data_IF_544290074537
#
_entry.id   IF_544290074537
#
_cell.length_a   1.000
_cell.length_b   1.000
_cell.length_c   1.000
_cell.angle_alpha   90.00
_cell.angle_beta   90.00
_cell.angle_gamma   90.00
#
_symmetry.space_group_name_H-M   'P 1'
#
loop_
_entity.id
_entity.type
_entity.pdbx_description
1 polymer ?
#
# COMPACT_ATOMS: atom_id res chain seq x y z
N UNK A 1 20.08 9.99 40.29
CA UNK A 1 20.55 8.43 40.75
C UNK A 1 20.02 7.67 41.16
N UNK A 2 18.68 6.83 40.93
CA UNK A 2 17.84 6.12 42.22
C UNK A 2 17.00 5.13 40.93
N UNK A 3 17.60 4.24 41.34
CA UNK A 3 17.53 2.94 41.40
C UNK A 3 16.00 2.35 40.73
N UNK A 4 15.68 1.27 39.77
CA UNK A 4 14.86 0.69 39.05
C UNK A 4 15.09 -0.28 40.18
N UNK A 5 13.75 -1.06 40.86
CA UNK A 5 13.89 -2.09 41.17
C UNK A 5 12.69 -3.12 40.38
N UNK A 6 13.09 -4.26 39.56
CA UNK A 6 12.51 -5.55 38.67
C UNK A 6 11.87 -6.57 40.03
N UNK A 7 10.92 -7.27 39.71
CA UNK A 7 9.95 -7.67 40.80
C UNK A 7 9.62 -9.15 39.67
N UNK A 8 10.40 -10.14 40.07
CA UNK A 8 9.88 -11.49 39.19
C UNK A 8 9.17 -11.96 39.97
N UNK A 9 7.70 -12.51 40.04
CA UNK A 9 7.52 -13.46 40.59
C UNK A 9 7.08 -14.92 39.55
N UNK A 10 7.90 -15.97 39.64
CA UNK A 10 7.04 -17.48 39.51
C UNK A 10 6.13 -17.91 40.61
N UNK A 11 5.21 -18.35 40.16
CA UNK A 11 4.81 -19.71 41.25
C UNK A 11 4.17 -21.18 40.07
N UNK A 12 4.80 -22.54 40.72
CA UNK A 12 5.03 -23.20 40.01
C UNK A 12 3.69 -23.86 40.08
N UNK A 13 3.16 -25.46 39.17
CA UNK A 13 2.94 -26.17 39.74
C UNK A 13 1.46 -26.96 39.84
N UNK A 14 1.20 -28.15 38.93
CA UNK A 14 0.32 -29.09 38.94
C UNK A 14 -1.01 -29.69 38.20
N UNK A 15 -0.34 -30.13 37.25
CA UNK A 15 -0.48 -31.69 37.36
C UNK A 15 -2.31 -31.98 37.39
N UNK A 16 -2.56 -33.23 36.59
CA UNK A 16 -2.79 -33.91 35.60
C UNK A 16 -3.83 -34.35 35.08
N UNK A 17 -3.93 -34.69 33.91
CA UNK A 17 -5.30 -36.00 33.51
C UNK A 17 -5.07 -36.05 31.68
N UNK A 18 -4.70 -37.27 31.90
CA UNK A 18 -4.69 -38.12 30.59
C UNK A 18 -6.30 -38.34 30.07
N UNK A 19 -5.70 -38.17 28.70
CA UNK A 19 -6.11 -39.19 27.85
C UNK A 19 -6.16 -39.49 26.61
N UNK A 20 -5.87 -40.81 26.52
CA UNK A 20 -5.72 -41.84 25.97
C UNK A 20 -6.34 -41.94 24.46
N UNK A 21 -5.26 -41.45 22.95
CA UNK A 21 -6.17 -41.36 22.19
C UNK A 21 -5.22 -42.32 20.90
N UNK A 22 -6.22 -43.75 20.69
CA UNK A 22 -6.14 -44.57 19.77
C UNK A 22 -5.18 -44.07 18.77
N UNK A 23 -4.47 -45.32 18.46
CA UNK A 23 -3.94 -44.94 17.02
C UNK A 23 -5.15 -45.75 16.06
N UNK A 24 -5.08 -44.84 14.55
CA UNK A 24 -5.39 -45.53 13.27
C UNK A 24 -4.82 -45.22 12.20
N UNK A 25 -4.61 -45.26 10.93
CA UNK A 25 -3.32 -45.47 10.49
C UNK A 25 -2.99 -43.96 9.52
N UNK A 26 -1.94 -44.23 9.33
CA UNK A 26 -0.94 -43.23 8.11
C UNK A 26 -1.58 -43.08 6.74
N UNK A 27 -1.81 -42.37 6.86
CA UNK A 27 -2.19 -41.86 5.16
C UNK A 27 -1.33 -41.02 4.31
N UNK A 28 -0.13 -41.36 3.95
CA UNK A 28 1.05 -40.72 3.73
C UNK A 28 0.69 -39.60 2.06
N UNK A 29 -0.12 -38.64 2.04
CA UNK A 29 -0.28 -37.71 1.30
C UNK A 29 1.11 -36.68 1.48
N UNK A 30 2.07 -37.78 0.45
CA UNK A 30 3.30 -36.48 0.37
C UNK A 30 2.82 -35.43 -0.84
N UNK A 31 2.29 -34.49 -0.66
CA UNK A 31 2.36 -33.27 -1.67
C UNK A 31 3.61 -33.48 -2.70
N UNK A 32 3.51 -33.77 -3.93
CA UNK A 32 4.79 -34.02 -4.91
C UNK A 32 5.31 -32.39 -5.23
N UNK A 33 6.67 -32.89 -5.07
CA UNK A 33 7.55 -32.07 -4.99
C UNK A 33 7.82 -31.34 -6.39
N UNK A 34 8.07 -30.18 -6.51
CA UNK A 34 8.02 -29.87 -8.33
C UNK A 34 9.25 -30.40 -9.04
N UNK A 35 9.68 -31.32 -8.72
CA UNK A 35 10.73 -32.08 -9.47
C UNK A 35 10.41 -33.37 -9.97
N UNK A 36 9.21 -34.02 -9.67
CA UNK A 36 8.68 -35.41 -9.93
C UNK A 36 7.86 -34.72 -10.95
N UNK A 37 7.02 -33.78 -11.39
CA UNK A 37 6.02 -33.18 -12.22
C UNK A 37 7.01 -33.13 -13.52
N UNK A 38 8.27 -32.98 -13.66
CA UNK A 38 9.18 -32.92 -14.80
C UNK A 38 9.72 -34.18 -15.34
N UNK A 39 9.91 -35.07 -14.45
CA UNK A 39 10.39 -36.95 -14.69
C UNK A 39 9.52 -37.69 -15.94
N UNK A 40 7.74 -36.97 -15.22
CA UNK A 40 6.49 -37.90 -15.70
C UNK A 40 6.55 -36.90 -17.33
N UNK A 41 6.80 -36.07 -17.74
CA UNK A 41 6.38 -34.85 -18.91
C UNK A 41 7.91 -35.60 -19.61
N UNK A 42 9.16 -36.10 -19.17
CA UNK A 42 10.01 -36.54 -20.33
C UNK A 42 9.27 -38.18 -20.65
N UNK A 43 8.89 -38.93 -19.59
CA UNK A 43 8.74 -40.40 -19.88
C UNK A 43 7.38 -40.41 -20.89
N UNK A 44 6.36 -39.61 -21.05
CA UNK A 44 5.49 -39.37 -21.83
C UNK A 44 5.72 -38.85 -23.62
N UNK A 45 7.08 -38.29 -23.41
CA UNK A 45 7.97 -37.76 -24.59
C UNK A 45 8.52 -38.77 -25.20
N UNK A 46 9.07 -39.69 -24.64
CA UNK A 46 9.64 -41.01 -25.49
C UNK A 46 8.82 -42.05 -25.95
N UNK A 47 7.72 -42.05 -26.10
CA UNK A 47 6.51 -43.45 -26.30
C UNK A 47 5.44 -43.10 -27.75
N UNK A 48 5.88 -41.75 -27.99
CA UNK A 48 5.47 -40.94 -29.08
C UNK A 48 5.94 -41.14 -30.35
N UNK A 49 7.12 -41.62 -30.66
CA UNK A 49 8.09 -41.49 -31.54
C UNK A 49 8.03 -42.73 -32.61
N UNK A 50 6.95 -43.04 -33.29
CA UNK A 50 7.26 -43.83 -34.62
C UNK A 50 6.02 -42.96 -35.29
N UNK A 51 6.26 -43.08 -36.77
CA UNK A 51 5.66 -42.88 -37.85
C UNK A 51 4.31 -41.90 -38.02
N UNK A 52 4.81 -40.70 -38.28
CA UNK A 52 3.91 -40.27 -39.77
C UNK A 52 4.57 -38.77 -40.31
N UNK A 53 5.48 -38.31 -41.13
CA UNK A 53 6.18 -38.35 -42.44
C UNK A 53 4.87 -36.60 -42.24
N UNK A 54 5.80 -35.25 -41.66
CA UNK A 54 4.86 -33.92 -42.04
C UNK A 54 6.04 -33.34 -41.66
N UNK A 55 6.17 -32.69 -42.69
CA UNK A 55 7.00 -31.32 -43.38
C UNK A 55 7.24 -30.20 -42.83
N UNK A 56 7.29 -30.41 -41.53
CA UNK A 56 7.72 -29.10 -40.60
C UNK A 56 8.99 -28.26 -41.33
N UNK A 57 8.83 -27.57 -42.01
CA UNK A 57 9.27 -25.91 -42.28
C UNK A 57 9.97 -25.83 -40.92
N UNK A 58 11.18 -25.88 -40.94
CA UNK A 58 12.07 -25.22 -40.00
C UNK A 58 11.97 -24.11 -39.72
N UNK A 59 11.41 -23.04 -38.97
CA UNK A 59 11.33 -22.02 -38.29
C UNK A 59 12.74 -21.48 -37.86
N UNK A 60 13.57 -21.00 -38.97
CA UNK A 60 14.92 -20.32 -38.41
C UNK A 60 14.26 -19.12 -37.44
N UNK A 61 14.80 -19.64 -36.31
CA UNK A 61 15.07 -18.80 -35.32
C UNK A 61 15.31 -17.72 -35.59
N UNK A 62 14.71 -16.62 -35.48
CA UNK A 62 14.74 -15.32 -35.59
C UNK A 62 16.49 -15.19 -34.64
N UNK A 63 17.53 -14.55 -34.98
CA UNK A 63 18.32 -14.13 -33.89
C UNK A 63 17.57 -12.62 -33.40
N UNK A 64 17.34 -12.67 -32.16
CA UNK A 64 17.12 -11.57 -31.36
C UNK A 64 17.90 -10.84 -31.80
N UNK A 65 17.68 -9.28 -32.43
CA UNK A 65 18.23 -8.24 -32.69
C UNK A 65 18.89 -7.88 -31.41
N UNK A 66 20.77 -8.41 -31.91
CA UNK A 66 21.97 -7.48 -30.85
C UNK A 66 21.71 -6.37 -31.10
N UNK A 67 21.37 -5.75 -30.02
CA UNK A 67 21.32 -4.01 -30.04
C UNK A 67 22.76 -3.73 -29.94
N UNK A 68 23.92 -4.46 -29.90
CA UNK A 68 25.37 -4.13 -29.74
C UNK A 68 26.23 -4.99 -30.75
N UNK A 69 25.17 -5.28 -32.31
CA UNK A 69 25.94 -5.39 -33.29
C UNK A 69 25.80 -3.84 -33.88
N UNK A 70 26.50 -3.58 -34.62
CA UNK A 70 26.79 -2.30 -35.54
C UNK A 70 25.94 -2.46 -37.07
N UNK A 71 25.30 -1.64 -37.67
CA UNK A 71 24.80 -1.27 -38.33
C UNK A 71 26.51 -0.63 -39.43
N UNK A 72 26.64 -1.55 -40.50
CA UNK A 72 27.56 -1.37 -41.15
C UNK A 72 28.52 0.05 -41.48
N UNK A 73 27.67 1.09 -40.98
CA UNK A 73 27.60 2.37 -41.82
C UNK A 73 28.87 3.32 -40.74
N UNK A 74 29.87 2.81 -40.83
CA UNK A 74 30.77 3.91 -39.67
C UNK A 74 31.09 5.19 -40.30
N UNK A 75 31.09 5.48 -41.67
CA UNK A 75 31.33 6.76 -42.04
C UNK A 75 30.46 7.84 -41.22
N UNK A 76 29.34 8.21 -40.86
CA UNK A 76 28.85 9.01 -40.43
C UNK A 76 28.64 8.33 -38.57
N UNK A 77 29.07 7.52 -38.08
CA UNK A 77 28.90 7.56 -36.50
C UNK A 77 29.22 8.96 -36.20
N UNK A 78 28.31 9.55 -34.93
CA UNK A 78 29.25 10.67 -34.50
C UNK A 78 30.18 10.50 -33.42
N UNK A 79 30.20 9.26 -33.18
CA UNK A 79 31.30 8.63 -32.02
C UNK A 79 32.82 8.52 -32.51
N UNK A 80 32.81 8.91 -33.53
CA UNK A 80 34.30 8.99 -34.27
C UNK A 80 34.67 10.73 -33.59
N UNK A 81 33.57 11.45 -33.75
CA UNK A 81 34.01 12.85 -33.04
C UNK A 81 34.83 12.91 -31.55
N UNK A 82 34.46 12.13 -30.88
CA UNK A 82 34.77 11.61 -29.52
C UNK A 82 36.28 11.59 -29.41
N UNK A 83 37.17 12.26 -28.34
CA UNK A 83 38.51 12.22 -28.10
C UNK A 83 38.80 10.76 -27.19
N UNK A 84 38.07 10.30 -26.62
CA UNK A 84 38.05 9.23 -25.41
C UNK A 84 38.01 7.77 -26.74
N UNK A 85 37.27 8.12 -27.88
CA UNK A 85 36.99 6.61 -28.77
C UNK A 85 38.48 6.61 -29.39
N UNK A 86 38.91 7.87 -29.48
CA UNK A 86 40.33 7.35 -30.75
C UNK A 86 41.68 7.80 -30.08
N UNK A 87 41.44 7.33 -28.49
CA UNK A 87 42.67 6.63 -27.81
C UNK A 87 42.67 5.36 -28.48
N UNK A 88 44.12 4.86 -28.27
CA UNK A 88 44.57 3.92 -28.08
C UNK A 88 44.07 2.72 -27.48
N UNK A 89 43.56 1.19 -27.69
CA UNK A 89 42.76 0.84 -26.73
C UNK A 89 43.66 0.32 -25.24
N UNK A 90 44.78 0.11 -25.15
CA UNK A 90 45.74 -0.04 -23.59
C UNK A 90 45.18 1.26 -23.20
N UNK A 91 45.32 2.23 -23.63
CA UNK A 91 44.88 3.81 -22.73
C UNK A 91 43.59 3.76 -22.39
N UNK A 92 42.79 3.86 -22.99
CA UNK A 92 41.11 3.49 -22.91
C UNK A 92 41.14 2.50 -21.94
N UNK A 93 41.69 1.70 -21.71
CA UNK A 93 41.26 0.15 -20.99
C UNK A 93 42.16 0.77 -19.58
N UNK A 94 43.36 1.34 -19.59
CA UNK A 94 43.95 1.73 -18.59
C UNK A 94 42.87 2.86 -17.66
N UNK A 95 42.18 3.60 -18.09
CA UNK A 95 41.40 4.76 -18.40
C UNK A 95 40.55 4.08 -17.28
N UNK A 96 39.63 3.25 -18.03
CA UNK A 96 38.55 2.25 -17.54
C UNK A 96 38.65 1.39 -15.90
N UNK A 97 40.14 1.05 -15.91
CA UNK A 97 40.82 0.29 -14.78
C UNK A 97 40.72 1.49 -13.37
N UNK A 98 40.39 2.79 -13.63
CA UNK A 98 41.11 3.60 -12.68
C UNK A 98 39.12 4.20 -12.18
N UNK A 99 38.38 4.03 -12.91
CA UNK A 99 36.49 4.01 -12.78
C UNK A 99 36.15 3.15 -11.52
N UNK A 100 35.16 3.89 -10.80
CA UNK A 100 34.29 2.95 -10.09
C UNK A 100 33.47 2.20 -11.03
N UNK A 101 32.76 0.97 -10.02
CA UNK A 101 31.55 0.65 -11.33
C UNK A 101 30.44 0.88 -11.35
N UNK A 102 30.29 2.06 -10.73
CA UNK A 102 29.14 3.31 -11.27
C UNK A 102 29.79 4.22 -12.05
N UNK A 103 30.33 4.98 -11.98
CA UNK A 103 30.83 5.46 -13.25
C UNK A 103 31.23 4.73 -14.48
N UNK A 104 31.94 3.49 -14.11
CA UNK A 104 31.80 2.62 -15.56
C UNK A 104 30.71 2.44 -16.02
N UNK A 105 29.02 2.25 -15.45
CA UNK A 105 27.99 1.73 -16.08
C UNK A 105 27.79 3.60 -16.43
N UNK A 106 27.56 4.35 -15.90
CA UNK A 106 27.46 6.19 -16.01
C UNK A 106 28.08 6.00 -17.70
N UNK A 107 29.50 5.61 -17.68
CA UNK A 107 30.65 5.71 -19.08
C UNK A 107 29.71 5.13 -19.89
N UNK A 108 28.91 3.74 -19.56
CA UNK A 108 28.73 2.89 -20.56
C UNK A 108 27.50 3.11 -21.14
N UNK A 109 26.52 4.01 -20.35
CA UNK A 109 25.16 4.56 -21.01
C UNK A 109 25.26 5.75 -21.90
N UNK A 110 26.63 6.27 -22.30
CA UNK A 110 26.89 7.53 -22.98
C UNK A 110 26.58 7.03 -24.59
N UNK A 111 27.25 5.66 -24.96
CA UNK A 111 27.22 5.67 -26.30
C UNK A 111 27.36 4.06 -26.68
N UNK A 112 26.79 3.78 -27.85
CA UNK A 112 26.74 1.95 -27.91
C UNK A 112 28.22 1.64 -28.27
N UNK A 113 29.12 2.53 -28.37
CA UNK A 113 30.60 2.09 -28.83
C UNK A 113 31.38 1.86 -27.56
N UNK A 114 31.02 2.79 -26.63
CA UNK A 114 31.56 2.35 -25.41
C UNK A 114 31.31 1.30 -24.05
N UNK A 115 29.66 1.02 -24.79
CA UNK A 115 28.87 0.15 -24.38
C UNK A 115 29.69 -1.07 -24.75
N UNK A 116 29.70 -1.39 -25.81
CA UNK A 116 30.61 -2.57 -26.58
C UNK A 116 31.89 -2.85 -25.88
N UNK A 117 32.73 -1.74 -25.83
CA UNK A 117 34.29 -1.90 -25.38
C UNK A 117 34.35 -2.30 -23.65
N UNK A 118 33.71 -1.78 -22.83
CA UNK A 118 33.07 -1.80 -21.33
C UNK A 118 32.55 -3.23 -21.02
N UNK A 119 31.75 -3.74 -21.83
CA UNK A 119 30.60 -4.52 -21.65
C UNK A 119 29.42 -4.38 -20.62
N UNK A 120 29.30 -5.38 -19.88
CA UNK A 120 28.01 -5.31 -19.18
C UNK A 120 28.45 -5.89 -17.74
N UNK A 121 29.85 -6.05 -17.44
CA UNK A 121 30.24 -6.41 -16.05
C UNK A 121 30.13 -5.15 -14.64
N UNK A 122 30.02 -4.04 -15.15
CA UNK A 122 30.00 -2.67 -14.22
C UNK A 122 28.56 -2.95 -14.17
N UNK A 123 27.48 -3.33 -14.41
CA UNK A 123 25.91 -3.40 -14.76
C UNK A 123 26.01 -4.49 -14.11
N UNK A 124 26.58 -5.61 -13.43
CA UNK A 124 26.57 -7.01 -12.93
C UNK A 124 26.74 -6.08 -10.99
N UNK A 125 27.67 -5.66 -10.91
CA UNK A 125 28.10 -5.11 -9.82
C UNK A 125 27.12 -3.74 -9.47
N UNK A 126 26.41 -2.87 -10.10
CA UNK A 126 25.45 -1.96 -9.74
C UNK A 126 23.75 -2.87 -9.84
N UNK A 127 23.49 -4.20 -10.27
CA UNK A 127 22.43 -4.94 -10.66
C UNK A 127 22.03 -5.48 -9.45
N UNK A 128 22.89 -5.93 -8.23
CA UNK A 128 22.60 -6.54 -6.85
C UNK A 128 21.65 -6.85 -6.44
N UNK A 129 20.50 -7.20 -6.53
CA UNK A 129 19.31 -7.18 -6.18
C UNK A 129 19.02 -8.22 -4.62
N UNK A 130 19.60 -8.97 -3.97
CA UNK A 130 20.17 -9.51 -2.95
C UNK A 130 20.20 -8.02 -1.90
N UNK A 131 19.14 -7.59 -1.54
CA UNK A 131 18.80 -6.89 -0.36
C UNK A 131 19.09 -8.21 0.72
N UNK A 132 20.94 -8.20 1.15
CA UNK A 132 21.03 -8.99 2.58
C UNK A 132 21.91 -7.99 3.16
N UNK A 133 21.07 -7.38 4.18
CA UNK A 133 21.75 -6.58 5.44
C UNK A 133 23.19 -7.33 6.15
N UNK A 134 23.66 -7.40 5.09
CA UNK A 134 24.99 -8.29 6.26
C UNK A 134 25.58 -7.22 7.36
N UNK A 135 25.15 -7.26 8.28
CA UNK A 135 25.33 -6.88 9.45
C UNK A 135 26.77 -7.13 9.98
N UNK A 136 27.89 -7.81 9.34
CA UNK A 136 29.22 -8.38 9.74
C UNK A 136 29.93 -7.39 8.61
N UNK A 137 29.47 -6.53 7.57
CA UNK A 137 30.88 -6.25 6.40
C UNK A 137 30.35 -4.89 6.14
N UNK A 138 29.83 -3.91 6.82
CA UNK A 138 29.71 -2.29 7.22
C UNK A 138 29.85 -1.55 5.54
N UNK A 139 29.21 -2.45 4.73
CA UNK A 139 29.18 -2.09 3.25
C UNK A 139 28.06 -2.09 2.01
N UNK A 140 27.62 -1.10 2.32
CA UNK A 140 26.70 -1.00 1.19
C UNK A 140 26.97 -1.03 -0.10
N UNK A 141 25.56 -1.86 -0.86
CA UNK A 141 25.83 -1.74 -2.41
C UNK A 141 26.33 -0.08 -2.53
N UNK A 142 27.23 0.23 -2.50
CA UNK A 142 27.74 1.64 -2.36
C UNK A 142 27.17 2.32 -4.00
N UNK A 143 27.75 1.14 -4.92
CA UNK A 143 27.81 1.79 -5.76
C UNK A 143 26.48 1.64 -6.98
N UNK A 144 25.27 0.71 -6.41
CA UNK A 144 24.36 0.84 -6.65
C UNK A 144 23.36 2.30 -6.15
N UNK A 145 24.07 3.03 -5.08
CA UNK A 145 23.19 3.83 -4.56
C UNK A 145 23.87 5.58 -5.55
N UNK A 146 25.19 4.97 -5.77
CA UNK A 146 25.68 6.49 -6.25
C UNK A 146 25.44 6.15 -8.03
N UNK A 147 25.54 5.23 -8.58
CA UNK A 147 24.94 5.13 -9.79
C UNK A 147 23.81 5.94 -10.22
N UNK A 148 22.65 5.50 -9.16
CA UNK A 148 21.56 5.69 -9.15
C UNK A 148 21.37 7.80 -9.04
N UNK A 149 22.32 7.92 -7.89
CA UNK A 149 22.07 9.44 -8.26
C UNK A 149 22.76 10.10 -9.22
N UNK A 150 24.05 9.35 -9.91
CA UNK A 150 24.94 10.17 -11.02
C UNK A 150 23.48 10.53 -11.95
N UNK A 151 22.26 8.65 -12.15
CA UNK A 151 21.48 9.15 -12.85
C UNK A 151 20.00 10.68 -12.81
N UNK A 152 20.59 10.67 -11.71
CA UNK A 152 19.23 11.95 -11.49
C UNK A 152 19.48 12.51 -11.62
N UNK A 153 21.34 13.53 -11.71
CA UNK A 153 21.54 14.56 -12.04
C UNK A 153 20.94 14.62 -13.66
N UNK A 154 20.82 13.62 -14.98
CA UNK A 154 20.82 13.63 -16.18
C UNK A 154 19.27 13.30 -16.49
N UNK A 155 18.50 13.35 -14.95
CA UNK A 155 17.16 12.87 -15.23
C UNK A 155 16.08 13.50 -14.24
N UNK A 156 16.22 15.07 -14.33
CA UNK A 156 15.90 15.85 -13.11
C UNK A 156 14.29 15.76 -12.90
N UNK A 157 13.63 15.28 -13.78
CA UNK A 157 12.00 15.24 -13.60
C UNK A 157 12.07 13.82 -12.94
N UNK A 158 12.98 13.02 -12.24
CA UNK A 158 12.56 11.86 -11.73
C UNK A 158 13.25 11.99 -10.46
N UNK A 159 12.74 11.08 -9.42
CA UNK A 159 13.27 11.53 -8.03
C UNK A 159 13.87 10.06 -7.38
N UNK A 160 14.91 10.35 -6.66
CA UNK A 160 15.10 8.82 -6.22
C UNK A 160 14.55 8.19 -5.09
N UNK A 161 14.43 6.77 -5.38
CA UNK A 161 14.07 6.02 -4.36
C UNK A 161 14.60 5.30 -3.23
N UNK A 162 14.68 5.90 -2.30
CA UNK A 162 15.29 4.64 -1.20
C UNK A 162 14.75 3.40 -1.00
N UNK A 163 13.59 3.34 -1.07
CA UNK A 163 12.78 1.94 -0.53
C UNK A 163 13.52 0.99 -2.10
N UNK A 164 12.94 1.27 -2.65
CA UNK A 164 13.32 0.39 -4.06
C UNK A 164 14.54 0.60 -5.24
N UNK A 165 15.05 1.68 -4.63
CA UNK A 165 16.44 1.86 -5.39
C UNK A 165 16.56 2.09 -6.86
N UNK A 166 15.45 3.04 -6.56
CA UNK A 166 15.28 3.30 -8.40
C UNK A 166 14.59 4.85 -8.25
N UNK A 167 14.45 5.44 -10.10
CA UNK A 167 14.38 6.69 -10.17
C UNK A 167 12.79 6.48 -10.47
N UNK A 168 11.74 7.27 -10.15
CA UNK A 168 10.49 7.59 -10.87
C UNK A 168 10.06 8.64 -10.83
N UNK A 169 8.97 9.09 -11.57
CA UNK A 169 8.44 10.41 -11.35
C UNK A 169 8.21 11.15 -9.84
N UNK A 170 7.86 12.32 -9.36
CA UNK A 170 7.82 12.79 -8.26
C UNK A 170 6.44 12.38 -7.41
N UNK A 171 6.44 12.18 -6.63
CA UNK A 171 5.01 12.10 -5.91
C UNK A 171 4.27 12.62 -6.26
N UNK A 172 2.99 12.80 -7.11
CA UNK A 172 2.05 13.24 -7.12
C UNK A 172 0.85 13.48 -6.12
N UNK A 173 0.20 14.63 -6.29
CA UNK A 173 -1.01 14.67 -5.02
C UNK A 173 -2.08 13.54 -5.25
N UNK A 174 -2.81 13.13 -4.26
CA UNK A 174 -3.64 12.12 -4.04
C UNK A 174 -4.47 11.81 -4.97
N UNK A 175 -5.11 12.83 -5.41
CA UNK A 175 -5.91 13.09 -6.94
C UNK A 175 -5.55 12.30 -8.21
N UNK A 176 -3.79 12.78 -7.79
CA UNK A 176 -2.87 12.17 -9.76
C UNK A 176 -2.35 10.93 -9.08
N UNK A 177 -1.78 10.40 -7.84
CA UNK A 177 -1.16 9.44 -7.65
C UNK A 177 -1.96 8.17 -7.87
N UNK A 178 -1.34 7.19 -9.14
CA UNK A 178 -1.35 5.91 -9.61
C UNK A 178 0.09 4.63 -9.11
N UNK A 179 -0.63 3.79 -8.83
CA UNK A 179 0.02 2.99 -8.37
C UNK A 179 0.29 2.06 -9.73
N UNK A 180 1.87 2.37 -9.74
CA UNK A 180 2.28 1.40 -11.64
C UNK A 180 2.84 0.02 -11.14
N UNK A 181 3.24 -0.42 -11.67
CA UNK A 181 3.75 -1.72 -11.74
C UNK A 181 5.31 -1.81 -11.47
N UNK A 182 6.01 -0.46 -11.48
CA UNK A 182 7.63 0.04 -11.25
C UNK A 182 7.04 0.33 -9.83
N UNK A 183 5.67 1.07 -8.98
CA UNK A 183 6.02 1.43 -7.95
C UNK A 183 5.65 0.84 -6.89
N UNK A 184 4.78 -0.02 -7.27
CA UNK A 184 4.35 -1.30 -6.32
C UNK A 184 5.10 -1.89 -5.57
N UNK A 185 6.43 -1.85 -5.66
CA UNK A 185 7.66 -2.57 -4.47
C UNK A 185 8.27 -0.90 -3.73
N UNK A 186 7.95 0.11 -3.83
CA UNK A 186 8.31 1.66 -3.75
C UNK A 186 7.61 1.74 -2.03
N UNK A 187 6.05 1.32 -2.31
CA UNK A 187 5.26 1.14 -1.50
C UNK A 187 5.14 0.37 -0.68
N UNK A 188 5.75 0.52 0.76
CA UNK A 188 6.32 -0.70 2.26
C UNK A 188 4.99 -0.47 2.85
N UNK A 189 4.86 -1.43 3.33
CA UNK A 189 3.04 -2.07 4.44
C UNK A 189 2.70 -0.85 4.93
N UNK A 190 3.33 0.52 5.40
CA UNK A 190 3.27 1.81 6.05
C UNK A 190 3.81 2.97 5.52
N UNK A 191 3.31 2.10 3.69
CA UNK A 191 3.61 3.72 2.96
C UNK A 191 2.10 4.16 2.35
N UNK A 192 1.04 3.53 2.22
CA UNK A 192 -0.41 4.11 1.72
C UNK A 192 -1.29 3.12 2.52
N UNK A 193 -2.61 4.67 2.04
CA UNK A 193 -4.10 4.06 2.42
C UNK A 193 -4.38 3.62 1.37
N UNK A 194 -4.50 2.25 1.19
CA UNK A 194 -4.75 1.22 -0.05
C UNK A 194 -6.45 1.29 0.23
N UNK A 195 -7.08 1.47 1.59
CA UNK A 195 -8.90 1.27 1.31
C UNK A 195 -9.34 1.89 0.68
N UNK A 196 -9.30 3.60 0.15
CA UNK A 196 -10.06 4.01 0.02
C UNK A 196 -10.53 4.03 -1.57
N UNK A 197 -11.63 4.47 -2.27
CA UNK A 197 -12.49 3.80 -3.19
C UNK A 197 -11.37 3.56 -4.88
N UNK A 198 -11.36 2.63 -5.35
CA UNK A 198 -11.23 2.71 -6.43
C UNK A 198 -11.92 1.83 -7.34
N UNK A 199 -11.67 1.93 -8.97
CA UNK A 199 -12.40 1.96 -10.23
C UNK A 199 -11.31 1.49 -11.69
N UNK A 200 -11.53 0.93 -12.27
CA UNK A 200 -11.28 0.64 -13.54
C UNK A 200 -9.90 2.05 -14.06
N UNK A 201 -10.73 3.20 -13.87
CA UNK A 201 -9.98 4.34 -14.25
C UNK A 201 -8.62 4.89 -12.97
N UNK A 202 -9.11 4.18 -11.89
CA UNK A 202 -7.97 3.72 -11.34
C UNK A 202 -8.38 4.25 -9.57
N UNK A 203 -7.49 4.42 -8.90
CA UNK A 203 -7.64 4.67 -7.31
C UNK A 203 -7.09 6.24 -6.80
N UNK A 204 -7.18 6.25 -5.69
CA UNK A 204 -7.05 7.43 -4.74
C UNK A 204 -6.48 6.86 -3.78
N UNK A 205 -4.98 7.73 -3.67
CA UNK A 205 -4.26 7.15 -2.83
C UNK A 205 -3.53 7.89 -1.87
N UNK A 206 -3.72 8.12 -0.18
CA UNK A 206 -2.65 8.88 -0.08
C UNK A 206 -1.66 8.04 0.56
N UNK A 207 -0.15 8.91 0.27
CA UNK A 207 1.23 8.49 0.60
C UNK A 207 1.73 8.93 2.38
N UNK A 208 2.47 8.28 2.64
CA UNK A 208 3.18 8.58 3.59
C UNK A 208 4.04 9.88 3.29
N UNK A 209 4.81 10.19 1.92
CA UNK A 209 5.53 11.55 1.69
C UNK A 209 4.40 12.55 1.90
N UNK A 210 3.67 12.30 1.50
CA UNK A 210 2.18 13.59 1.90
C UNK A 210 1.58 13.79 2.77
N UNK A 211 2.31 13.43 3.83
CA UNK A 211 1.80 13.79 5.20
C UNK A 211 3.44 14.43 5.49
N UNK A 212 4.40 13.92 5.10
CA UNK A 212 6.00 15.00 5.56
C UNK A 212 5.57 15.71 5.12
N UNK A 213 5.51 15.87 4.12
CA UNK A 213 5.54 17.45 3.13
C UNK A 213 4.00 18.82 3.54
N UNK A 214 3.26 17.49 3.99
CA UNK A 214 2.20 18.69 4.00
C UNK A 214 2.60 19.22 5.75
N UNK A 215 3.06 18.32 6.41
CA UNK A 215 3.84 19.18 7.74
C UNK A 215 4.47 20.12 8.04
N UNK A 216 5.72 20.35 6.83
CA UNK A 216 6.26 21.25 6.61
C UNK A 216 5.03 22.88 6.33
N UNK A 217 4.16 22.29 6.33
CA UNK A 217 3.02 23.78 5.93
C UNK A 217 2.53 23.97 7.30
N UNK A 218 2.94 23.11 8.49
CA UNK A 218 2.18 23.74 9.56
C UNK A 218 2.38 25.20 10.51
N UNK A 219 2.17 25.43 10.98
CA UNK A 219 2.46 26.88 11.87
C UNK A 219 3.27 26.16 12.95
N UNK A 220 4.11 26.42 13.38
CA UNK A 220 4.72 26.25 15.00
C UNK A 220 3.58 27.19 16.03
N UNK A 221 3.84 26.90 17.01
CA UNK A 221 3.17 27.64 18.45
C UNK A 221 1.96 26.69 18.37
N UNK A 222 0.96 27.49 19.86
CA UNK A 222 -0.24 27.13 20.34
C UNK A 222 -0.88 27.95 19.43
N UNK A 223 -1.62 27.43 18.21
CA UNK A 223 -2.76 28.33 17.92
C UNK A 223 -3.63 27.31 17.90
N UNK A 224 -4.94 27.99 18.75
CA UNK A 224 -6.22 27.48 18.72
C UNK A 224 -7.08 27.69 17.48
N UNK A 225 -6.60 28.10 16.58
CA UNK A 225 -6.89 28.53 15.12
C UNK A 225 -6.83 27.14 14.18
N UNK A 226 -7.97 27.29 13.55
CA UNK A 226 -7.92 26.23 11.84
C UNK A 226 -7.37 27.17 11.30
N UNK A 227 -6.28 25.99 10.77
CA UNK A 227 -5.66 26.74 9.54
C UNK A 227 -5.19 26.71 8.26
N UNK A 228 -5.36 27.58 7.59
CA UNK A 228 -5.66 26.89 5.83
C UNK A 228 -5.92 25.59 5.15
N UNK A 229 -6.39 25.31 4.32
CA UNK A 229 -6.59 24.40 3.66
C UNK A 229 -4.79 24.08 3.32
N UNK A 230 -4.35 22.98 3.38
CA UNK A 230 -3.08 21.95 2.49
C UNK A 230 -3.46 20.99 1.31
N UNK A 231 -3.32 22.17 0.25
CA UNK A 231 -3.49 21.96 -1.49
C UNK A 231 -3.07 20.36 -1.87
N UNK A 232 -1.94 20.18 -1.10
CA UNK A 232 -1.32 18.64 -1.30
C UNK A 232 -2.28 17.92 -0.55
N UNK A 233 -3.44 17.90 0.42
CA UNK A 233 -4.24 17.09 0.47
C UNK A 233 -4.96 17.17 0.07
N UNK A 234 -5.61 18.28 -0.74
CA UNK A 234 -7.00 18.17 -1.48
C UNK A 234 -6.97 17.37 -2.73
N UNK A 235 -8.44 16.58 -2.77
CA UNK A 235 -8.24 15.97 -4.09
C UNK A 235 -10.15 14.84 -3.85
N UNK A 236 -10.74 14.77 -5.20
CA UNK A 236 -11.46 14.61 -5.51
C UNK A 236 -11.53 13.40 -6.37
N UNK A 237 -12.26 12.47 -5.98
CA UNK A 237 -12.69 10.76 -6.71
C UNK A 237 -13.70 10.66 -6.92
N UNK A 238 -14.54 10.79 -8.21
CA UNK A 238 -15.71 10.33 -8.27
C UNK A 238 -15.82 9.05 -9.21
N UNK A 239 -16.69 7.75 -8.86
CA UNK A 239 -16.64 6.32 -9.79
C UNK A 239 -18.66 6.46 -9.56
N UNK A 240 -18.86 5.98 -10.88
CA UNK A 240 -20.21 5.60 -11.17
C UNK A 240 -20.56 4.16 -11.11
N UNK A 241 -21.36 3.83 -10.10
CA UNK A 241 -22.27 2.22 -9.80
C UNK A 241 -23.27 1.96 -9.81
N UNK A 242 -23.37 1.70 -11.05
CA UNK A 242 -25.42 1.34 -11.29
C UNK A 242 -26.12 2.51 -11.09
N UNK A 243 -26.61 2.77 -10.24
CA UNK A 243 -27.93 3.41 -9.55
C UNK A 243 -27.38 4.61 -8.37
N UNK A 244 -25.88 4.94 -8.47
CA UNK A 244 -24.86 5.13 -7.45
C UNK A 244 -23.64 5.87 -7.77
N UNK A 245 -23.70 7.81 -7.73
CA UNK A 245 -22.57 7.75 -7.79
C UNK A 245 -21.87 8.14 -6.64
N UNK A 246 -20.83 7.67 -6.29
CA UNK A 246 -20.09 8.01 -5.08
C UNK A 246 -18.75 8.66 -5.43
N UNK A 247 -18.84 9.94 -4.32
CA UNK A 247 -18.34 10.79 -4.43
C UNK A 247 -16.56 10.90 -3.19
N UNK A 248 -15.36 10.75 -3.38
CA UNK A 248 -14.61 10.77 -2.01
C UNK A 248 -14.13 11.88 -2.46
N UNK A 249 -14.09 13.03 -1.52
CA UNK A 249 -13.81 13.92 -1.34
C UNK A 249 -12.20 14.29 -0.32
N UNK A 250 -11.19 14.68 -0.23
CA UNK A 250 -10.31 14.89 0.54
C UNK A 250 -9.51 16.18 0.77
N UNK A 251 -9.42 16.60 2.37
CA UNK A 251 -8.60 17.82 2.41
C UNK A 251 -8.30 17.75 3.48
N UNK A 252 -6.93 18.06 3.83
CA UNK A 252 -5.84 18.53 5.01
C UNK A 252 -5.59 19.94 5.69
N UNK A 253 -5.52 20.00 6.85
CA UNK A 253 -5.68 21.09 7.44
C UNK A 253 -5.61 21.14 8.88
N UNK A 254 -4.44 22.45 9.42
CA UNK A 254 -4.31 22.03 10.97
C UNK A 254 -5.62 22.66 11.71
N UNK A 255 -5.50 22.04 12.42
CA UNK A 255 -6.65 22.03 13.00
C UNK A 255 -6.25 21.91 15.26
N UNK A 256 -5.99 23.35 15.89
CA UNK A 256 -4.87 23.40 16.98
C UNK A 256 -3.77 23.17 16.33
N UNK A 257 -2.99 22.40 17.30
CA UNK A 257 -2.07 21.75 16.87
C UNK A 257 -1.80 20.66 15.77
N UNK A 258 -2.87 19.93 15.56
CA UNK A 258 -2.95 18.62 14.76
C UNK A 258 -2.55 19.17 13.11
N UNK A 259 -2.40 17.92 12.64
CA UNK A 259 -2.59 17.91 11.33
C UNK A 259 -3.81 17.03 11.14
N UNK A 260 -5.11 17.30 10.68
CA UNK A 260 -6.05 16.45 10.37
C UNK A 260 -6.27 16.53 9.01
N UNK A 261 -7.02 15.16 8.27
CA UNK A 261 -7.39 14.84 7.32
C UNK A 261 -8.25 14.65 7.54
N UNK A 262 -9.41 15.29 6.35
CA UNK A 262 -10.63 14.64 6.27
C UNK A 262 -11.11 14.42 4.77
N UNK A 263 -11.83 12.93 4.93
CA UNK A 263 -12.37 12.55 4.34
C UNK A 263 -14.15 12.26 4.07
N UNK A 264 -14.61 12.96 2.94
CA UNK A 264 -16.14 13.47 2.92
C UNK A 264 -15.95 11.98 1.61
N UNK A 265 -17.25 10.96 2.08
CA UNK A 265 -17.70 9.83 1.27
C UNK A 265 -19.08 10.04 0.70
N UNK A 266 -19.36 10.76 -0.07
CA UNK A 266 -20.86 11.41 -0.82
C UNK A 266 -20.98 10.20 -1.39
N UNK A 267 -22.66 9.60 -1.32
CA UNK A 267 -23.37 8.68 -1.80
C UNK A 267 -24.69 9.66 -2.52
N UNK A 268 -24.76 9.67 -3.67
CA UNK A 268 -25.67 10.07 -4.50
C UNK A 268 -26.24 9.42 -5.49
N UNK A 269 -27.71 9.15 -5.46
CA UNK A 269 -28.61 8.77 -6.64
C UNK A 269 -27.91 9.10 -8.13
N UNK A 270 -28.17 8.16 -8.80
CA UNK A 270 -27.76 8.33 -10.49
C UNK A 270 -28.99 9.54 -11.32
N UNK A 271 -29.69 8.83 -10.68
CA UNK A 271 -31.04 9.52 -11.33
C UNK A 271 -31.76 10.07 -9.91
N UNK A 272 -32.31 11.52 -10.10
CA UNK A 272 -32.90 12.51 -9.29
C UNK A 272 -34.37 12.06 -9.14
N UNK A 273 -34.80 10.95 -10.01
CA UNK A 273 -36.45 10.69 -9.50
C UNK A 273 -36.46 9.65 -8.79
N UNK A 274 -35.20 8.64 -8.31
CA UNK A 274 -35.29 7.54 -6.97
C UNK A 274 -34.75 7.76 -6.33
N UNK A 275 -35.01 6.95 -4.94
CA UNK A 275 -34.51 7.10 -3.91
C UNK A 275 -33.72 6.25 -3.51
N UNK A 276 -32.72 7.28 -2.35
CA UNK A 276 -31.59 6.88 -2.17
C UNK A 276 -30.96 5.15 -1.42
N UNK A 277 -30.67 3.91 -2.41
CA UNK A 277 -30.95 2.78 -2.50
C UNK A 277 -29.49 2.26 -1.12
N UNK A 278 -30.14 2.21 0.07
CA UNK A 278 -29.27 2.40 0.94
C UNK A 278 -29.06 1.11 1.35
N UNK A 279 -29.39 -0.26 0.62
CA UNK A 279 -29.28 -1.24 0.36
C UNK A 279 -27.79 -1.64 -0.56
N UNK A 280 -27.60 -0.64 -1.67
CA UNK A 280 -26.64 -0.85 -2.51
C UNK A 280 -25.50 -0.13 -2.05
N UNK A 281 -25.42 0.52 -1.15
CA UNK A 281 -24.60 1.87 -0.51
C UNK A 281 -23.56 0.62 0.62
N UNK A 282 -24.70 -0.13 1.34
CA UNK A 282 -24.28 -1.02 2.26
C UNK A 282 -23.21 -2.35 1.98
N UNK A 283 -23.96 -2.44 0.74
CA UNK A 283 -23.36 -3.37 -0.47
C UNK A 283 -21.87 -3.29 -0.69
N UNK A 284 -21.63 -2.08 -0.34
CA UNK A 284 -19.95 -1.65 -0.77
C UNK A 284 -19.30 -1.77 0.40
N UNK A 285 -17.74 -2.08 0.49
CA UNK A 285 -17.56 -2.17 1.45
C UNK A 285 -16.73 -0.37 1.22
N UNK A 286 -17.20 -0.14 2.56
CA UNK A 286 -16.86 2.01 2.66
C UNK A 286 -16.01 1.52 3.89
N UNK A 287 -14.69 1.62 3.74
CA UNK A 287 -13.93 1.62 4.40
C UNK A 287 -13.31 3.01 5.24
N UNK A 288 -13.45 3.22 6.54
CA UNK A 288 -13.45 4.71 7.07
C UNK A 288 -11.95 4.84 7.52
N UNK A 289 -11.68 3.41 8.05
CA UNK A 289 -10.25 2.91 8.58
C UNK A 289 -9.78 1.93 8.73
N UNK A 290 -8.80 0.98 8.72
CA UNK A 290 -8.74 -0.22 8.88
C UNK A 290 -9.64 -0.78 9.71
N UNK A 291 -10.14 -0.44 10.59
CA UNK A 291 -11.17 -0.96 11.76
C UNK A 291 -12.32 -0.74 11.30
N UNK A 292 -12.77 0.42 10.81
CA UNK A 292 -14.11 0.65 10.70
C UNK A 292 -14.58 0.64 8.97
N UNK A 293 -15.17 -0.22 9.19
CA UNK A 293 -15.42 -0.62 7.36
C UNK A 293 -17.56 -1.01 7.01
N UNK A 294 -18.21 -1.17 6.05
CA UNK A 294 -19.26 -1.77 5.98
C UNK A 294 -19.44 -2.48 5.56
N UNK A 295 -18.22 -3.39 4.71
CA UNK A 295 -18.23 -4.93 4.95
C UNK A 295 -18.66 -5.98 5.51
N UNK A 296 -19.68 -6.61 4.95
CA UNK A 296 -20.37 -7.89 5.45
C UNK A 296 -19.32 -8.96 5.47
N UNK A 297 -18.19 -8.98 4.77
CA UNK A 297 -17.00 -10.19 4.38
C UNK A 297 -16.89 -11.06 5.28
N UNK A 298 -16.96 -12.37 5.93
CA UNK A 298 -15.63 -13.01 6.24
C UNK A 298 -14.31 -13.02 6.14
N UNK A 299 -13.50 -12.94 6.91
CA UNK A 299 -11.64 -12.57 6.72
C UNK A 299 -11.52 -14.71 6.33
N UNK A 300 -10.39 -14.59 5.69
CA UNK A 300 -9.66 -15.85 5.35
C UNK A 300 -9.75 -16.55 6.88
N UNK A 301 -9.91 -17.63 7.21
CA UNK A 301 -9.40 -18.61 8.17
C UNK A 301 -8.08 -18.38 8.77
N UNK A 302 -7.56 -17.80 9.42
CA UNK A 302 -5.98 -18.35 9.93
C UNK A 302 -6.11 -18.26 11.65
N UNK A 303 -4.77 -17.98 12.08
CA UNK A 303 -4.31 -18.21 13.24
C UNK A 303 -5.01 -16.99 14.01
N UNK A 304 -5.22 -15.93 13.23
CA UNK A 304 -5.32 -14.54 13.54
C UNK A 304 -6.81 -13.93 13.73
N UNK A 305 -7.24 -14.44 12.36
CA UNK A 305 -8.91 -14.32 12.20
C UNK A 305 -9.93 -15.08 12.59
N UNK A 306 -10.82 -14.64 13.34
CA UNK A 306 -11.99 -15.30 13.67
C UNK A 306 -12.94 -15.10 12.39
N UNK A 307 -13.39 -16.25 12.12
CA UNK A 307 -14.67 -16.30 10.47
C UNK A 307 -15.56 -15.49 11.09
N UNK A 308 -16.12 -13.73 11.70
CA UNK A 308 -16.84 -13.73 12.63
C UNK A 308 -16.31 -12.12 11.53
N UNK A 309 -18.16 -11.49 11.13
CA UNK A 309 -17.67 -10.14 10.60
C UNK A 309 -17.43 -9.02 12.26
N UNK A 310 -16.74 -8.23 11.59
CA UNK A 310 -16.03 -7.25 12.36
C UNK A 310 -17.66 -6.51 13.35
N UNK A 311 -17.74 -5.65 14.22
CA UNK A 311 -18.70 -5.38 14.94
C UNK A 311 -19.31 -3.87 14.83
N UNK A 312 -19.41 -4.18 13.57
CA UNK A 312 -20.54 -3.19 12.49
C UNK A 312 -20.86 -1.92 13.20
N UNK A 313 -20.29 -0.97 13.64
CA UNK A 313 -20.50 0.42 14.21
C UNK A 313 -20.63 1.88 13.32
N UNK A 314 -19.87 1.44 12.40
CA UNK A 314 -20.22 2.25 11.45
C UNK A 314 -21.39 1.91 10.34
N UNK A 315 -21.69 0.42 10.10
CA UNK A 315 -23.10 0.10 9.51
C UNK A 315 -24.36 0.79 10.58
N UNK A 316 -24.07 0.81 11.82
CA UNK A 316 -25.01 1.37 12.89
C UNK A 316 -25.32 2.76 12.70
N UNK A 317 -24.04 3.17 12.74
CA UNK A 317 -23.94 4.97 12.15
C UNK A 317 -24.79 5.49 11.28
N UNK A 318 -24.60 4.78 10.33
CA UNK A 318 -24.92 4.99 9.02
C UNK A 318 -27.26 4.69 9.29
N UNK A 319 -27.32 3.58 10.01
CA UNK A 319 -28.50 3.04 9.96
C UNK A 319 -29.31 4.32 10.99
N UNK A 320 -28.84 5.09 11.79
CA UNK A 320 -29.54 5.57 12.69
C UNK A 320 -29.12 7.32 11.76
N UNK A 321 -28.61 7.51 11.56
CA UNK A 321 -28.49 8.65 10.43
C UNK A 321 -29.84 8.69 9.98
N UNK A 322 -30.22 7.56 8.78
CA UNK A 322 -30.75 7.18 8.18
C UNK A 322 -32.86 7.20 8.64
N UNK A 323 -33.67 7.89 8.00
CA UNK A 323 -35.01 7.94 7.96
C UNK A 323 -35.67 6.32 8.10
N UNK A 324 -36.29 6.15 8.83
CA UNK A 324 -36.94 4.88 9.25
C UNK A 324 -37.68 4.07 7.87
N UNK A 325 -37.90 4.32 6.82
CA UNK A 325 -37.99 4.04 5.15
C UNK A 325 -37.04 3.88 4.94
N UNK A 326 -36.04 4.45 4.94
CA UNK A 326 -34.68 3.84 4.58
C UNK A 326 -33.86 2.86 4.89
N UNK A 327 -34.19 2.14 5.61
CA UNK A 327 -33.53 1.40 6.68
C UNK A 327 -33.54 -0.18 6.43
N UNK A 328 -34.36 -0.33 4.95
CA UNK A 328 -34.66 -1.63 4.18
C UNK A 328 -33.54 -1.91 3.85
N UNK A 329 -33.09 -3.52 4.06
CA UNK A 329 -32.01 -4.18 3.44
C UNK A 329 -30.76 -3.92 4.33
N UNK A 330 -30.75 -2.80 5.64
CA UNK A 330 -29.74 -2.73 6.75
C UNK A 330 -29.22 -4.08 7.02
N UNK A 331 -28.00 -4.59 7.26
CA UNK A 331 -27.64 -6.22 7.88
C UNK A 331 -28.23 -6.39 9.34
N UNK A 332 -28.70 -7.13 9.30
CA UNK A 332 -29.20 -7.53 10.81
C UNK A 332 -28.03 -7.45 11.98
N UNK A 333 -28.30 -7.11 12.93
CA UNK A 333 -27.30 -6.83 14.50
C UNK A 333 -26.57 -7.89 14.75
N UNK A 334 -27.07 -9.29 14.66
CA UNK A 334 -27.19 -10.54 14.54
C UNK A 334 -25.89 -10.65 13.57
N UNK A 335 -25.40 -10.23 12.52
CA UNK A 335 -24.46 -10.66 11.78
C UNK A 335 -22.68 -10.34 12.21
N UNK A 336 -22.84 -9.47 13.03
CA UNK A 336 -21.88 -8.78 13.51
C UNK A 336 -21.35 -9.66 14.75
N UNK A 337 -19.98 -9.45 15.26
CA UNK A 337 -19.78 -9.76 16.55
C UNK A 337 -20.44 -8.68 17.36
N UNK A 338 -20.48 -9.15 18.75
CA UNK A 338 -20.67 -8.47 19.68
C UNK A 338 -19.64 -7.17 19.85
N UNK A 339 -20.09 -6.08 20.13
CA UNK A 339 -19.37 -4.94 20.26
C UNK A 339 -18.58 -4.49 21.37
N UNK A 340 -17.43 -4.61 21.54
CA UNK A 340 -16.59 -4.14 22.69
C UNK A 340 -17.69 -3.14 23.17
N UNK A 341 -17.05 -2.84 24.71
CA UNK A 341 -17.59 -2.11 25.58
C UNK A 341 -17.82 -0.80 25.49
N UNK A 342 -16.60 -0.11 24.63
CA UNK A 342 -16.26 1.53 24.32
C UNK A 342 -17.09 1.66 23.06
N UNK A 343 -17.78 0.46 21.97
CA UNK A 343 -18.35 1.10 20.93
C UNK A 343 -19.53 0.65 21.18
N UNK A 344 -20.04 -0.18 22.22
CA UNK A 344 -21.26 -0.60 23.02
C UNK A 344 -21.86 0.51 23.24
N UNK A 345 -21.07 1.54 24.17
CA UNK A 345 -21.32 3.00 25.05
C UNK A 345 -21.70 4.13 23.76
N UNK A 346 -20.83 4.04 23.07
CA UNK A 346 -21.42 5.23 21.53
C UNK A 346 -22.86 4.59 20.95
N UNK A 347 -22.91 2.96 21.10
CA UNK A 347 -23.96 2.63 20.56
C UNK A 347 -25.69 3.13 21.17
N UNK A 348 -25.21 3.02 22.55
CA UNK A 348 -25.97 3.28 23.27
C UNK A 348 -26.47 4.36 23.67
N UNK A 349 -25.47 5.80 23.51
CA UNK A 349 -25.53 7.06 23.83
C UNK A 349 -26.39 7.88 22.51
N UNK A 350 -26.77 7.15 21.65
CA UNK A 350 -27.32 8.16 21.10
C UNK A 350 -29.08 8.17 20.72
N UNK A 351 -28.72 9.37 20.67
CA UNK A 351 -30.11 10.03 20.40
C UNK A 351 -30.70 10.73 19.26
N UNK A 352 -31.70 10.16 18.75
CA UNK A 352 -32.13 10.30 17.02
C UNK A 352 -32.69 11.99 17.07
N UNK A 353 -32.20 12.48 15.75
CA UNK A 353 -32.21 13.65 15.23
C UNK A 353 -30.67 14.51 15.65
N UNK A 354 -29.94 14.00 16.31
CA UNK A 354 -28.41 15.03 16.82
C UNK A 354 -27.31 14.02 15.85
N UNK A 355 -26.40 15.17 15.28
CA UNK A 355 -25.24 14.26 14.31
C UNK A 355 -24.54 14.45 15.78
N UNK A 356 -24.61 13.11 15.97
CA UNK A 356 -23.11 12.20 16.36
C UNK A 356 -22.13 12.42 15.93
N UNK A 357 -21.05 12.56 17.34
CA UNK A 357 -19.31 12.27 16.31
C UNK A 357 -18.93 10.66 16.56
N UNK A 358 -18.82 10.21 16.18
CA UNK A 358 -18.26 8.79 16.28
C UNK A 358 -17.12 8.77 16.47
N UNK A 359 -16.27 7.87 17.07
CA UNK A 359 -15.03 7.45 17.48
C UNK A 359 -14.82 5.94 17.08
N UNK A 360 -13.24 5.88 16.97
CA UNK A 360 -12.77 4.38 16.30
C UNK A 360 -12.30 4.14 17.56
N UNK A 361 -12.12 3.00 18.30
CA UNK A 361 -11.66 2.56 19.52
C UNK A 361 -9.62 2.44 19.13
N UNK A 362 -9.00 2.09 18.05
CA UNK A 362 -8.33 1.55 17.67
C UNK A 362 -7.13 2.55 16.85
N UNK A 363 -7.64 3.68 16.01
CA UNK A 363 -6.85 4.50 15.87
C UNK A 363 -7.45 6.20 15.99
N UNK A 364 -7.05 7.73 15.60
CA UNK A 364 -7.23 8.66 16.36
C UNK A 364 -7.91 8.97 14.53
N UNK A 365 -8.89 8.00 14.60
CA UNK A 365 -10.27 8.51 13.60
C UNK A 365 -12.01 8.87 14.38
N UNK A 366 -12.51 9.68 13.51
CA UNK A 366 -13.91 10.61 14.46
C UNK A 366 -14.55 10.69 12.92
N UNK A 367 -16.04 10.01 12.97
CA UNK A 367 -16.66 10.45 11.67
C UNK A 367 -18.02 10.73 12.23
N UNK A 368 -19.21 11.31 11.08
CA UNK A 368 -19.84 11.78 11.42
C UNK A 368 -20.82 11.14 10.47
N UNK A 369 -22.36 10.86 10.22
CA UNK A 369 -23.11 10.66 8.95
C UNK A 369 -24.23 11.35 9.24
N UNK A 370 -24.57 12.10 7.75
CA UNK A 370 -25.60 13.05 7.73
C UNK A 370 -26.41 12.65 6.54
N UNK A 371 -27.20 12.74 6.09
CA UNK A 371 -28.64 12.03 5.12
C UNK A 371 -28.94 13.76 5.14
N UNK A 372 -28.69 14.14 3.76
CA UNK A 372 -29.57 15.07 3.34
C UNK A 372 -30.94 15.03 2.62
N UNK A 373 -32.23 15.39 3.49
CA UNK A 373 -33.10 14.99 2.53
C UNK A 373 -33.61 15.64 1.17
N UNK A 374 -33.00 16.99 1.18
CA UNK A 374 -33.35 18.09 -0.67
C UNK A 374 -33.40 17.06 -1.54
N UNK A 375 -34.19 17.27 -2.36
CA UNK A 375 -34.28 16.25 -3.75
C UNK A 375 -34.29 14.66 -3.89
N UNK A 376 -33.30 13.84 -4.44
CA UNK A 376 -33.26 12.98 -4.38
C UNK A 376 -32.50 11.94 -3.20
N UNK A 377 -31.61 12.63 -2.73
CA UNK A 377 -31.52 12.41 -1.22
C UNK A 377 -30.29 12.09 -1.07
N UNK A 378 -28.89 12.79 -0.42
CA UNK A 378 -27.44 12.75 -0.12
C UNK A 378 -27.07 11.59 1.22
N UNK A 379 -26.42 10.90 0.93
CA UNK A 379 -25.64 9.94 2.30
C UNK A 379 -24.10 10.76 2.37
N UNK A 380 -23.76 11.72 3.28
CA UNK A 380 -22.62 12.07 3.54
C UNK A 380 -22.08 11.45 4.99
N UNK A 381 -20.97 10.77 4.77
CA UNK A 381 -19.91 10.59 6.06
C UNK A 381 -18.75 10.81 5.77
N UNK A 382 -18.31 11.77 6.52
CA UNK A 382 -17.72 12.59 7.09
C UNK A 382 -16.43 12.00 7.95
N UNK A 383 -15.31 11.56 7.53
CA UNK A 383 -14.38 10.80 8.74
C UNK A 383 -12.90 12.04 9.26
N UNK A 384 -12.90 12.10 9.80
CA UNK A 384 -11.32 13.00 10.37
C UNK A 384 -10.22 11.78 11.14
N UNK A 385 -9.40 12.33 10.60
CA UNK A 385 -8.37 11.47 10.85
C UNK A 385 -6.98 12.64 11.09
N UNK A 386 -6.63 12.42 12.24
CA UNK A 386 -5.54 13.02 13.23
C UNK A 386 -3.93 12.28 12.77
N UNK A 387 -3.08 12.97 12.40
CA UNK A 387 -1.48 13.12 12.29
C UNK A 387 -0.82 13.14 13.31
N UNK A 388 -1.74 13.58 14.74
CA UNK A 388 -1.04 14.36 15.91
C UNK A 388 -0.72 15.71 15.58
N UNK A 389 0.28 16.05 16.41
CA UNK A 389 0.83 17.75 16.56
C UNK A 389 2.56 17.60 16.05
N UNK A 390 3.10 16.42 16.26
CA UNK A 390 4.62 16.31 16.35
C UNK A 390 5.03 15.29 15.23
N UNK A 391 6.27 15.21 14.72
CA UNK A 391 6.33 14.03 13.51
C UNK A 391 6.67 12.76 13.98
N UNK A 392 6.72 12.70 15.01
CA UNK A 392 6.88 11.19 15.96
C UNK A 392 5.26 11.22 16.13
N UNK A 393 4.43 11.61 16.47
CA UNK A 393 3.19 11.00 16.82
C UNK A 393 2.26 11.05 15.05
N UNK A 394 2.52 11.35 14.22
CA UNK A 394 2.46 11.39 12.74
C UNK A 394 2.78 9.98 12.24
N UNK A 395 4.20 9.61 12.74
CA UNK A 395 4.65 8.31 12.17
C UNK A 395 3.84 7.63 13.22
N UNK A 396 3.84 7.51 14.41
CA UNK A 396 2.31 6.53 14.91
C UNK A 396 1.63 6.20 15.06
N UNK A 397 0.38 7.64 14.58
CA UNK A 397 -0.76 7.45 14.32
C UNK A 397 -1.01 7.01 12.78
N UNK A 398 -0.17 7.32 11.66
CA UNK A 398 0.17 6.56 10.46
C UNK A 398 -0.31 5.16 10.30
N UNK A 399 0.74 4.01 11.37
CA UNK A 399 0.81 3.36 11.46
C UNK A 399 -0.65 2.53 12.34
N UNK A 400 -1.10 3.33 12.49
CA UNK A 400 -2.51 3.15 13.12
C UNK A 400 -3.38 3.10 11.71
N UNK A 401 -3.46 3.95 11.04
CA UNK A 401 -4.35 4.27 9.75
C UNK A 401 -4.13 3.51 8.37
N UNK A 402 -2.78 3.08 8.49
CA UNK A 402 -2.45 1.52 7.20
C UNK A 402 -3.01 0.27 7.38
N UNK A 403 -3.69 -0.06 6.61
CA UNK A 403 -4.10 -1.19 6.42
C UNK A 403 -3.01 -2.17 6.24
N UNK A 404 -3.16 -3.46 7.25
CA UNK A 404 -2.27 -4.35 6.96
C UNK A 404 -2.97 -6.00 7.07
N UNK A 405 -2.41 -7.02 6.12
CA UNK A 405 -3.23 -7.72 6.13
C UNK A 405 -2.15 -9.41 5.63
N UNK A 406 -0.92 -8.74 4.89
CA UNK A 406 -0.50 -10.00 5.02
C UNK A 406 -0.21 -11.33 6.31
N UNK A 407 -0.08 -12.40 4.63
CA UNK A 407 -0.22 -13.82 5.91
C UNK A 407 1.11 -14.06 6.96
N UNK A 408 2.12 -13.45 6.63
CA UNK A 408 3.46 -13.43 7.35
C UNK A 408 3.52 -12.80 8.28
N UNK A 409 2.64 -11.47 8.42
CA UNK A 409 2.73 -11.15 9.69
C UNK A 409 2.19 -11.23 11.05
N UNK A 410 2.96 -11.30 11.70
CA UNK A 410 2.75 -11.29 13.38
C UNK A 410 1.47 -10.47 13.97
N UNK A 411 1.14 -10.87 15.23
CA UNK A 411 -0.18 -10.04 15.70
C UNK A 411 -0.08 -8.69 15.87
N UNK A 412 1.19 -8.32 16.25
CA UNK A 412 1.48 -6.72 16.60
C UNK A 412 1.55 -5.97 15.65
N UNK A 413 1.73 -6.53 14.35
CA UNK A 413 1.90 -5.64 13.13
C UNK A 413 0.80 -6.06 12.57
N UNK A 414 -0.18 -6.54 12.43
CA UNK A 414 -1.45 -6.47 11.59
C UNK A 414 -2.34 -5.53 12.48
N UNK A 415 -3.05 -5.18 11.39
CA UNK A 415 -4.25 -3.31 11.54
C UNK A 415 -4.93 -4.18 10.24
N UNK A 416 -6.45 -4.25 10.48
CA UNK A 416 -7.52 -3.82 9.76
C UNK A 416 -8.50 -4.58 10.63
N UNK A 417 -9.82 -4.59 9.93
CA UNK A 417 -11.55 -4.55 10.49
C UNK A 417 -11.40 -5.83 11.05
N UNK A 418 -10.59 -6.89 10.89
CA UNK A 418 -10.95 -8.56 11.61
C UNK A 418 -9.52 -8.39 12.53
N UNK A 419 -8.47 -7.46 12.74
CA UNK A 419 -7.77 -7.89 13.76
C UNK A 419 -7.34 -6.12 14.37
N UNK A 420 -8.58 -5.80 15.30
CA UNK A 420 -8.88 -4.73 15.87
C UNK A 420 -8.32 -4.50 17.50
N UNK A 421 -6.99 -3.77 17.73
CA UNK A 421 -6.48 -3.68 19.19
C UNK A 421 -7.08 -2.33 19.47
N UNK A 422 -6.90 -2.41 20.54
CA UNK A 422 -7.87 -0.79 21.10
C UNK A 422 -6.36 -0.23 21.37
N UNK A 423 -6.43 0.90 21.22
CA UNK A 423 -4.89 1.75 21.15
C UNK A 423 -5.47 3.21 22.08
N UNK A 424 -4.34 3.27 22.40
CA UNK A 424 -4.72 4.82 23.24
C UNK A 424 -3.83 6.20 21.77
N UNK A 425 -4.69 6.61 21.92
CA UNK A 425 -4.08 7.66 21.16
C UNK A 425 -4.76 9.97 21.97
N UNK A 426 -4.16 10.16 21.24
CA UNK A 426 -4.75 11.77 22.21
C UNK A 426 -6.08 12.32 21.29
N UNK A 427 -6.78 12.85 22.10
CA UNK A 427 -8.13 13.05 22.00
C UNK A 427 -7.69 14.72 21.15
N UNK A 428 -8.62 14.35 19.85
CA UNK A 428 -8.10 16.02 18.74
C UNK A 428 -9.43 16.05 18.51
N UNK A 429 -9.47 17.71 18.29
CA UNK A 429 -10.51 19.11 17.71
C UNK A 429 -10.66 18.50 16.54
N UNK A 430 -11.68 18.34 15.66
CA UNK A 430 -12.50 18.20 14.45
C UNK A 430 -12.61 19.80 14.10
N UNK A 431 -11.90 20.79 13.51
CA UNK A 431 -12.79 22.07 12.51
C UNK A 431 -14.00 22.09 12.93
N UNK A 432 -14.66 22.89 13.05
CA UNK A 432 -16.21 22.69 12.76
C UNK A 432 -16.33 23.58 11.78
N UNK A 433 -17.02 23.03 10.77
CA UNK A 433 -17.19 23.39 9.46
C UNK A 433 -17.87 25.05 9.65
#
# INVERSE_FOLDING_TARGET
MVQTRRSTRRTVQGESSSVTRVQAPKASGIAPTRRTKRKAIQETAQQGRITVEDKSKKRTKKEHPSYLQRSHDAEHDPNQSIRLLNLPRDIFDEITTLLEPDSLACLSLTCKEIMAIIGRESWIQCRSKRRIWDSTRSSWTHFRHSFISLLSRDTPHLTFCDVCTTLHPPLKPPREHREMKLTKHCFGQWSIIDYLPSDELGQYNLLWEHILEARESLIPGPTNKIGSPIELLDGSFTMQRERLTYTLNSSGRQVGKNLVLKHEHIFRVANPQSSLPVADILSFPVPLCPHQTTSTKKPEQSRYTTSRIPSGLLTHSIAIALPSALRAGISERSRYISPPSSEKKQMDSVVSGVNHLWKCRACPTKWRVQHNTEGAGELKITAYHSLGDTAYRAQEYWKMLVRRETSNLGSDTRNSEFFVVTRQYLDFAIGED
#
